data_IF_102201905413
#
_entry.id   IF_102201905413
#
_cell.length_a   1.000
_cell.length_b   1.000
_cell.length_c   1.000
_cell.angle_alpha   90.00
_cell.angle_beta   90.00
_cell.angle_gamma   90.00
#
_symmetry.space_group_name_H-M   'P 1'
#
loop_
_entity.id
_entity.type
_entity.pdbx_description
1 polymer ?
#
# COMPACT_ATOMS: atom_id res chain seq x y z
N UNK A 1 23.10 -36.33 -24.06
CA UNK A 1 21.62 -35.82 -23.35
C UNK A 1 22.14 -34.98 -22.60
N UNK A 2 21.07 -34.05 -22.81
CA UNK A 2 21.20 -32.93 -22.28
C UNK A 2 20.43 -33.37 -20.64
N UNK A 3 20.88 -32.72 -20.20
CA UNK A 3 20.53 -32.63 -18.45
C UNK A 3 19.75 -31.36 -18.48
N UNK A 4 18.48 -30.91 -18.38
CA UNK A 4 17.46 -30.19 -17.68
C UNK A 4 17.63 -29.97 -16.72
N UNK A 5 18.44 -29.12 -16.74
CA UNK A 5 18.47 -28.12 -14.70
C UNK A 5 17.56 -27.51 -15.16
N UNK A 6 16.07 -28.07 -13.84
CA UNK A 6 15.21 -27.18 -13.80
C UNK A 6 15.68 -26.23 -12.64
N UNK A 7 15.83 -25.11 -12.87
CA UNK A 7 16.37 -23.95 -11.81
C UNK A 7 14.66 -23.77 -11.00
N UNK A 8 14.10 -24.68 -9.82
CA UNK A 8 13.08 -23.67 -9.50
C UNK A 8 13.72 -22.77 -8.52
N UNK A 9 13.63 -21.55 -9.30
CA UNK A 9 13.35 -20.22 -8.95
C UNK A 9 12.36 -20.36 -7.36
N UNK A 10 12.17 -20.32 -6.40
CA UNK A 10 12.01 -20.13 -5.48
C UNK A 10 11.52 -18.38 -5.14
N UNK A 11 11.16 -17.69 -5.87
CA UNK A 11 11.14 -16.46 -5.73
C UNK A 11 9.88 -16.80 -4.46
N UNK A 12 10.80 -16.40 -3.36
CA UNK A 12 9.74 -16.00 -2.00
C UNK A 12 8.78 -14.84 -2.78
N UNK A 13 7.76 -14.46 -2.75
CA UNK A 13 6.81 -13.40 -2.52
C UNK A 13 6.51 -13.07 -1.38
N UNK A 14 7.52 -12.51 -0.75
CA UNK A 14 7.37 -11.96 0.17
C UNK A 14 6.36 -10.60 -0.41
N UNK A 15 4.99 -10.44 0.30
CA UNK A 15 3.76 -9.71 0.03
C UNK A 15 4.69 -8.56 0.59
N UNK A 16 5.65 -7.61 0.51
CA UNK A 16 6.34 -6.46 0.59
C UNK A 16 5.36 -5.41 -0.15
N UNK A 17 4.59 -4.16 -0.29
CA UNK A 17 4.07 -3.61 -0.84
C UNK A 17 5.42 -2.42 -0.93
N UNK A 18 5.95 -2.01 -2.20
CA UNK A 18 6.97 -1.25 -1.93
C UNK A 18 6.50 0.09 -1.53
N UNK A 19 7.96 0.65 -0.87
CA UNK A 19 8.26 2.01 -0.17
C UNK A 19 8.37 2.69 -0.75
N UNK A 20 7.23 4.03 -0.97
CA UNK A 20 7.83 5.14 -1.45
C UNK A 20 8.60 5.96 -0.89
N UNK A 21 9.20 7.14 -1.25
CA UNK A 21 10.64 7.96 -0.68
C UNK A 21 9.66 9.77 -1.45
N UNK A 22 10.33 10.36 -1.15
CA UNK A 22 9.98 11.94 -1.67
C UNK A 22 9.76 11.71 -3.19
N UNK A 23 11.56 10.99 -3.58
CA UNK A 23 11.87 10.86 -4.52
C UNK A 23 11.50 9.92 -5.94
N UNK A 24 10.22 9.01 -5.24
CA UNK A 24 9.63 8.22 -6.03
C UNK A 24 8.05 8.40 -6.17
N UNK A 25 7.32 9.19 -5.37
CA UNK A 25 6.43 9.16 -4.60
C UNK A 25 5.41 9.50 -5.78
N UNK A 26 5.49 10.92 -6.94
CA UNK A 26 4.71 11.51 -7.66
C UNK A 26 4.87 10.22 -8.48
N UNK A 27 5.67 9.88 -9.33
CA UNK A 27 5.99 9.48 -10.43
C UNK A 27 5.28 8.19 -9.96
N UNK A 28 5.11 7.38 -8.76
CA UNK A 28 4.94 5.83 -8.77
C UNK A 28 3.39 5.76 -8.24
N UNK A 29 2.52 6.63 -8.12
CA UNK A 29 1.46 6.82 -8.14
C UNK A 29 0.28 7.81 -9.59
N UNK A 30 1.38 8.24 -10.12
CA UNK A 30 0.45 8.66 -11.56
C UNK A 30 -0.06 8.40 -12.49
N UNK A 31 -0.80 8.46 -13.04
CA UNK A 31 -2.05 7.51 -13.50
C UNK A 31 -2.55 6.18 -13.35
N UNK A 32 -2.43 5.96 -11.53
CA UNK A 32 -3.12 5.18 -11.01
C UNK A 32 -3.94 4.91 -10.22
N UNK A 33 -4.56 4.36 -9.76
CA UNK A 33 -5.24 4.16 -8.62
C UNK A 33 -4.61 3.35 -7.47
N UNK A 34 -4.49 4.26 -6.48
CA UNK A 34 -3.48 3.35 -5.36
C UNK A 34 -3.53 3.98 -3.93
N UNK A 35 -3.22 2.88 -3.33
CA UNK A 35 -3.83 2.94 -1.71
C UNK A 35 -2.10 3.04 -1.17
N UNK A 36 -1.87 4.17 -0.07
CA UNK A 36 -0.81 4.27 0.48
C UNK A 36 -1.09 4.22 1.90
N UNK A 37 0.12 3.30 2.48
CA UNK A 37 -0.30 2.89 3.94
C UNK A 37 1.02 3.71 4.69
N UNK A 38 0.66 5.28 5.41
CA UNK A 38 1.30 5.98 6.09
C UNK A 38 1.70 5.20 7.40
N UNK A 39 2.68 4.74 7.86
CA UNK A 39 3.03 3.51 9.25
C UNK A 39 4.29 3.73 9.43
N UNK A 40 4.79 3.43 10.61
CA UNK A 40 5.44 3.66 11.39
C UNK A 40 6.26 2.34 11.90
N UNK A 41 7.21 1.87 12.20
CA UNK A 41 7.92 0.77 12.62
C UNK A 41 7.65 0.28 13.94
N UNK A 42 7.35 0.94 14.92
CA UNK A 42 6.80 0.89 16.19
C UNK A 42 5.48 0.62 16.59
N UNK A 43 4.77 0.84 15.36
CA UNK A 43 3.50 0.97 15.45
C UNK A 43 2.33 0.08 15.71
N UNK A 44 1.72 -0.74 16.25
CA UNK A 44 0.73 -2.18 16.56
C UNK A 44 -0.26 -2.45 15.80
N UNK A 45 -0.94 -1.15 15.62
CA UNK A 45 -2.06 -1.63 14.51
C UNK A 45 -1.55 -1.36 13.42
N UNK A 46 -0.39 -0.69 12.99
CA UNK A 46 0.40 -0.35 11.78
C UNK A 46 0.81 -2.09 11.28
N UNK A 47 0.96 -2.93 12.94
CA UNK A 47 1.31 -4.11 11.89
C UNK A 47 0.36 -5.05 11.51
N UNK A 48 -1.35 -4.88 12.68
CA UNK A 48 -2.24 -5.42 11.93
C UNK A 48 -2.91 -5.13 10.20
N UNK A 49 -2.97 -3.44 10.47
CA UNK A 49 -3.17 -3.20 9.05
C UNK A 49 -2.80 -3.73 8.28
N UNK A 50 -1.42 -4.14 8.13
CA UNK A 50 -0.27 -4.79 7.10
C UNK A 50 -0.84 -5.95 6.43
N UNK A 51 -1.30 -7.10 8.09
CA UNK A 51 -1.50 -7.89 7.70
C UNK A 51 -2.83 -8.26 6.51
N UNK A 52 -3.99 -7.26 7.19
CA UNK A 52 -5.37 -6.99 6.75
C UNK A 52 -4.91 -6.78 5.04
N UNK A 53 -4.20 -5.70 4.67
CA UNK A 53 -3.78 -5.29 3.26
C UNK A 53 -3.16 -6.48 2.26
N UNK A 54 -2.50 -7.10 3.43
CA UNK A 54 -1.83 -8.92 2.50
C UNK A 54 -2.78 -9.56 2.04
N UNK A 55 -3.67 -9.75 2.83
CA UNK A 55 -5.10 -10.38 2.92
C UNK A 55 -5.84 -9.90 1.50
N UNK A 56 -5.88 -8.24 1.26
CA UNK A 56 -6.87 -7.76 0.64
C UNK A 56 -6.11 -7.81 -0.93
N UNK A 57 -4.81 -7.92 -0.78
CA UNK A 57 -3.77 -7.81 -2.21
C UNK A 57 -4.55 -9.29 -2.76
N UNK A 58 -4.76 -10.40 -1.98
CA UNK A 58 -5.19 -11.85 -2.59
C UNK A 58 -6.70 -11.16 -3.61
N UNK A 59 -7.52 -10.78 -2.90
CA UNK A 59 -8.68 -9.94 -3.34
C UNK A 59 -9.28 -8.92 -4.39
N UNK A 60 -8.29 -8.12 -3.94
CA UNK A 60 -8.56 -6.31 -4.71
C UNK A 60 -9.13 -6.39 -5.73
N UNK A 61 -9.78 -5.27 -6.73
CA UNK A 61 -10.32 -5.25 -7.82
C UNK A 61 -8.86 -4.42 -8.07
N UNK A 62 -9.27 -5.55 -9.50
CA UNK A 62 -7.73 -5.23 -10.56
C UNK A 62 -7.18 -3.63 -10.56
N UNK A 63 -6.41 -3.44 -11.25
CA UNK A 63 -5.64 -1.93 -11.35
C UNK A 63 -5.92 -0.86 -10.33
N UNK A 64 -5.58 -1.64 -8.82
CA UNK A 64 -5.33 -0.75 -7.51
C UNK A 64 -3.78 -1.36 -7.37
N UNK A 65 -2.99 -0.55 -7.27
CA UNK A 65 -1.68 -0.45 -6.60
C UNK A 65 -1.57 -0.15 -5.30
N UNK A 66 -0.76 -0.99 -4.34
CA UNK A 66 -0.66 -0.65 -2.90
C UNK A 66 0.79 -0.46 -2.37
N UNK A 67 0.96 0.97 -1.77
CA UNK A 67 2.24 1.28 -1.50
C UNK A 67 2.41 1.59 -0.12
N UNK A 68 3.54 1.53 0.68
CA UNK A 68 3.67 2.21 1.58
C UNK A 68 4.75 3.64 2.06
N UNK A 69 4.34 4.01 3.13
CA UNK A 69 4.96 4.96 3.20
C UNK A 69 5.61 5.32 5.16
N UNK A 70 6.96 4.97 5.09
CA UNK A 70 7.51 5.15 6.72
C UNK A 70 7.55 6.39 6.62
N UNK A 71 6.75 6.83 8.05
CA UNK A 71 6.44 8.37 8.21
C UNK A 71 8.04 8.69 9.13
N UNK A 72 8.61 8.07 9.31
CA UNK A 72 9.86 8.29 10.48
C UNK A 72 10.97 8.86 9.48
N UNK A 73 11.04 8.30 8.19
CA UNK A 73 11.92 8.26 7.03
C UNK A 73 11.37 9.43 6.45
N UNK A 74 9.67 9.36 5.85
CA UNK A 74 9.24 10.20 4.62
C UNK A 74 8.85 11.76 5.84
N UNK A 75 8.82 12.02 6.58
CA UNK A 75 7.95 13.19 6.99
C UNK A 75 7.34 13.85 6.66
N UNK A 76 8.30 14.61 5.31
CA UNK A 76 8.01 15.84 4.37
C UNK A 76 6.47 15.52 4.10
N UNK A 77 6.73 13.96 3.47
CA UNK A 77 4.94 13.13 3.18
C UNK A 77 3.99 12.94 3.83
N UNK A 78 4.37 12.88 4.92
CA UNK A 78 3.13 12.85 5.94
C UNK A 78 2.58 14.53 6.32
N UNK A 79 3.42 15.25 6.48
CA UNK A 79 2.89 16.46 6.76
C UNK A 79 2.48 17.15 5.68
N UNK A 80 3.14 16.95 4.09
CA UNK A 80 2.54 17.33 2.82
C UNK A 80 0.61 16.63 3.20
N UNK A 81 0.52 15.32 3.00
CA UNK A 81 -0.64 14.82 2.82
C UNK A 81 -1.52 14.84 4.83
N UNK A 82 -1.09 15.43 5.57
CA UNK A 82 -2.12 15.74 6.68
C UNK A 82 -2.01 14.54 7.65
N UNK A 83 -1.06 14.01 7.38
CA UNK A 83 -1.08 12.79 8.48
C UNK A 83 -0.68 12.60 9.41
N UNK A 84 -1.72 12.81 11.07
CA UNK A 84 -1.26 12.80 11.79
C UNK A 84 -1.71 11.58 13.07
N UNK A 85 -2.37 10.38 12.88
CA UNK A 85 -2.43 9.56 13.24
C UNK A 85 -2.39 8.06 12.48
N UNK A 86 -1.68 7.16 13.28
CA UNK A 86 -1.26 5.85 12.19
C UNK A 86 -2.28 5.13 12.95
N UNK A 87 -1.77 3.81 11.97
CA UNK A 87 -2.04 4.12 10.67
C UNK A 87 -3.19 4.88 9.92
N UNK A 88 -3.06 5.39 8.92
CA UNK A 88 -3.51 6.36 7.64
C UNK A 88 -3.34 5.66 6.12
N UNK A 89 -4.51 5.52 5.97
CA UNK A 89 -4.72 4.84 4.23
C UNK A 89 -5.37 6.07 3.51
N UNK A 90 -4.72 6.69 2.63
CA UNK A 90 -4.89 7.48 1.71
C UNK A 90 -5.05 7.17 0.20
N UNK A 91 -6.39 7.03 -0.51
CA UNK A 91 -6.52 6.50 -1.87
C UNK A 91 -6.60 7.54 -2.75
N UNK A 92 -5.45 7.52 -3.96
CA UNK A 92 -4.90 8.29 -4.68
C UNK A 92 -5.48 8.00 -5.93
N UNK A 93 -6.13 8.94 -6.73
CA UNK A 93 -6.43 8.60 -8.18
C UNK A 93 -5.19 9.18 -8.97
N UNK A 94 -4.60 9.01 -9.83
CA UNK A 94 -3.71 10.00 -10.78
C UNK A 94 -3.23 11.17 -9.94
N UNK A 95 -2.47 10.37 -8.83
CA UNK A 95 -1.61 11.67 -8.18
C UNK A 95 -2.64 12.17 -6.78
N UNK A 96 -3.70 12.39 -7.29
CA UNK A 96 -4.40 13.25 -6.23
C UNK A 96 -5.56 12.56 -4.99
N UNK A 97 -5.23 12.85 -3.98
CA UNK A 97 -5.67 12.23 -2.86
C UNK A 97 -7.19 12.30 -2.95
N UNK A 98 -8.07 11.53 -2.89
CA UNK A 98 -9.72 10.88 -2.89
C UNK A 98 -10.33 11.02 -2.02
N UNK A 99 -9.39 9.87 -0.81
CA UNK A 99 -10.51 9.72 0.33
C UNK A 99 -9.40 8.91 1.37
N UNK A 100 -9.18 9.39 2.64
CA UNK A 100 -8.85 8.93 3.88
C UNK A 100 -9.01 8.16 5.01
N UNK A 101 -8.69 6.91 4.98
CA UNK A 101 -9.47 6.07 6.15
C UNK A 101 -8.07 6.04 7.32
N UNK A 102 -8.59 6.23 8.52
CA UNK A 102 -7.80 6.26 9.73
C UNK A 102 -7.75 5.09 10.54
N UNK A 103 -6.80 4.58 11.13
CA UNK A 103 -6.97 3.09 11.84
C UNK A 103 -7.33 1.94 11.27
N UNK A 104 -7.51 0.55 11.87
CA UNK A 104 -7.49 -0.62 11.14
C UNK A 104 -8.51 -0.53 10.06
N UNK A 105 -8.15 -1.28 8.99
CA UNK A 105 -9.31 -1.39 8.30
C UNK A 105 -9.17 -3.03 8.03
N UNK A 106 -10.19 -3.58 7.93
CA UNK A 106 -10.56 -5.20 7.56
C UNK A 106 -9.97 -5.22 6.32
N UNK A 107 -9.84 -6.84 5.75
CA UNK A 107 -9.84 -6.80 4.24
C UNK A 107 -11.39 -6.74 3.50
N UNK A 108 -11.96 -6.88 4.05
CA UNK A 108 -13.67 -6.76 3.69
C UNK A 108 -13.71 -4.92 3.39
N UNK A 109 -13.62 -4.09 4.05
CA UNK A 109 -13.70 -3.01 4.42
C UNK A 109 -12.91 -2.19 3.59
N UNK A 110 -11.75 -2.79 3.72
CA UNK A 110 -10.88 -2.36 2.07
C UNK A 110 -11.48 -2.77 0.42
N UNK A 111 -12.02 -3.93 0.32
CA UNK A 111 -12.79 -4.22 -0.83
C UNK A 111 -13.73 -3.43 -1.29
N UNK A 112 -14.92 -3.26 0.01
CA UNK A 112 -15.96 -2.68 -0.18
C UNK A 112 -15.34 -1.04 -0.69
N UNK A 113 -14.50 -0.34 0.19
CA UNK A 113 -14.13 0.98 -0.32
C UNK A 113 -13.85 1.03 -1.37
N UNK A 114 -12.73 0.53 -1.78
CA UNK A 114 -11.99 0.34 -3.43
C UNK A 114 -12.55 0.83 -4.11
N UNK A 115 -14.30 -0.59 -4.48
CA UNK A 115 -14.73 -0.47 -5.44
C UNK A 115 -15.82 0.71 -5.31
N UNK A 116 -15.89 1.05 -4.02
CA UNK A 116 -16.24 2.31 -3.72
C UNK A 116 -16.20 3.98 -4.66
N UNK A 117 -14.53 3.52 -3.80
CA UNK A 117 -14.58 4.84 -3.95
C UNK A 117 -13.46 5.29 -5.46
N UNK A 118 -12.71 3.70 -5.92
CA UNK A 118 -12.02 3.82 -6.93
C UNK A 118 -13.29 4.06 -8.59
N UNK A 119 -14.07 4.45 -8.44
CA UNK A 119 -15.01 4.34 -9.50
C UNK A 119 -15.04 6.01 -10.66
#
# INVERSE_FOLDING_TARGET
>A
MQKVIVFLIFTNFLFSYEELSVHNFDEKIKGKNAIIDFYASWCPPCKILANNLEDFEIIKPDGIEIFKVNIEDQLVLAKKYGVKKLPTLIYFKDGKPIKEYVGIQTSQELFDSSKKDFK
#
